data_IF_722696431865
#
_entry.id   IF_722696431865
#
_cell.length_a   1.000
_cell.length_b   1.000
_cell.length_c   1.000
_cell.angle_alpha   90.00
_cell.angle_beta   90.00
_cell.angle_gamma   90.00
#
_symmetry.space_group_name_H-M   'P 1'
#
loop_
_entity.id
_entity.type
_entity.pdbx_description
1 polymer ?
#
# COMPACT_ATOMS: atom_id res chain seq x y z
N UNK A 1 1.05 -47.58 -45.06
CA UNK A 1 -0.39 -46.80 -45.14
C UNK A 1 -0.67 -46.22 -44.14
N UNK A 2 -1.05 -44.83 -44.19
CA UNK A 2 -1.33 -44.34 -43.08
C UNK A 2 -3.16 -44.65 -42.66
N UNK A 3 -3.39 -44.16 -41.99
CA UNK A 3 -4.87 -44.30 -41.42
C UNK A 3 -5.11 -43.28 -40.36
N UNK A 4 -5.38 -42.26 -40.10
CA UNK A 4 -6.15 -41.22 -39.33
C UNK A 4 -6.04 -41.25 -38.09
N UNK A 5 -5.26 -39.83 -38.14
CA UNK A 5 -5.58 -39.06 -36.63
C UNK A 5 -6.90 -38.74 -36.26
N UNK A 6 -6.91 -39.47 -34.37
CA UNK A 6 -7.83 -39.00 -33.97
C UNK A 6 -7.18 -37.79 -32.84
N UNK A 7 -8.29 -36.77 -33.47
CA UNK A 7 -8.01 -35.53 -32.77
C UNK A 7 -8.80 -35.45 -31.35
N UNK A 8 -8.21 -35.95 -30.53
CA UNK A 8 -8.66 -35.55 -29.06
C UNK A 8 -7.96 -34.40 -28.61
N UNK A 9 -9.42 -33.46 -28.30
CA UNK A 9 -9.15 -32.26 -27.62
C UNK A 9 -7.64 -31.52 -27.07
N UNK A 10 -7.34 -30.56 -27.71
CA UNK A 10 -6.90 -29.54 -27.21
C UNK A 10 -7.29 -28.84 -25.91
N UNK A 11 -6.93 -28.77 -24.69
CA UNK A 11 -7.05 -28.35 -23.65
C UNK A 11 -5.92 -27.71 -23.11
N UNK A 12 -5.35 -26.51 -23.58
CA UNK A 12 -4.16 -26.28 -22.74
C UNK A 12 -4.51 -25.84 -21.14
N UNK A 13 -3.47 -27.01 -20.58
CA UNK A 13 -3.42 -26.93 -19.08
C UNK A 13 -3.21 -25.14 -18.75
N UNK A 14 -4.40 -23.99 -19.16
CA UNK A 14 -4.36 -22.91 -18.61
C UNK A 14 -3.56 -22.57 -17.67
N UNK A 15 -2.92 -21.56 -17.58
CA UNK A 15 -2.09 -20.79 -17.11
C UNK A 15 -2.72 -21.01 -15.43
N UNK A 16 -1.92 -21.41 -14.41
CA UNK A 16 -2.64 -21.26 -12.93
C UNK A 16 -2.42 -19.95 -12.85
N UNK A 17 -2.73 -19.11 -13.25
CA UNK A 17 -2.80 -17.40 -12.52
C UNK A 17 -2.11 -17.58 -11.01
N UNK A 18 -1.05 -17.39 -11.34
CA UNK A 18 -0.57 -16.74 -9.42
C UNK A 18 -1.58 -15.51 -9.66
N UNK A 19 -2.61 -15.66 -8.60
CA UNK A 19 -3.38 -15.45 -7.35
C UNK A 19 -3.05 -15.48 -6.16
N UNK A 20 -2.02 -15.74 -6.34
CA UNK A 20 -1.31 -15.47 -4.62
C UNK A 20 -2.10 -13.82 -4.48
N UNK A 21 -2.67 -13.54 -3.79
CA UNK A 21 -3.36 -11.96 -3.77
C UNK A 21 -2.84 -12.28 -1.57
N UNK A 22 -1.41 -11.62 -1.81
CA UNK A 22 -1.10 -11.03 -0.67
C UNK A 22 -1.90 -9.97 -0.31
N UNK A 23 -2.93 -9.95 0.09
CA UNK A 23 -3.65 -8.62 0.90
C UNK A 23 -2.87 -8.50 1.88
N UNK A 24 -1.88 -7.61 1.71
CA UNK A 24 -0.26 -7.41 2.58
C UNK A 24 -0.21 -5.91 2.46
N UNK A 25 -0.22 -5.85 3.64
CA UNK A 25 0.45 -3.79 3.47
C UNK A 25 1.84 -4.05 3.06
N UNK A 26 2.31 -3.62 2.03
CA UNK A 26 3.03 -4.20 1.05
C UNK A 26 4.11 -2.96 1.03
N UNK A 27 5.44 -3.61 1.55
CA UNK A 27 6.07 -2.47 1.30
C UNK A 27 6.72 -2.36 -0.30
N UNK A 28 6.71 -1.79 -1.26
CA UNK A 28 6.91 -2.02 -2.17
C UNK A 28 8.35 -1.08 -3.10
N UNK A 29 8.92 -1.40 -4.66
CA UNK A 29 9.65 -1.10 -4.90
C UNK A 29 9.81 0.17 -5.99
N UNK A 30 8.66 0.12 -6.43
CA UNK A 30 7.68 1.65 -7.05
C UNK A 30 6.76 1.97 -6.80
N UNK A 31 5.82 3.04 -7.15
CA UNK A 31 4.79 3.92 -6.87
C UNK A 31 3.73 3.21 -7.81
N UNK A 32 3.84 2.61 -9.09
CA UNK A 32 3.36 2.17 -9.76
C UNK A 32 2.70 0.79 -9.93
N UNK A 33 3.17 0.09 -8.46
CA UNK A 33 2.90 -1.46 -7.63
C UNK A 33 1.94 -1.20 -6.91
N UNK A 34 1.62 0.44 -6.56
CA UNK A 34 0.61 0.68 -5.98
C UNK A 34 -0.47 1.45 -6.63
N UNK A 35 -0.95 1.18 -7.89
CA UNK A 35 -2.15 2.27 -8.47
C UNK A 35 -3.41 2.21 -8.29
N UNK A 36 -3.70 3.21 -8.32
CA UNK A 36 -5.39 3.44 -7.99
C UNK A 36 -5.30 5.10 -7.58
N UNK A 37 -4.77 5.29 -6.67
CA UNK A 37 -4.16 6.32 -5.97
C UNK A 37 -4.03 7.79 -6.55
N UNK A 38 -3.10 7.86 -7.65
CA UNK A 38 -2.34 8.59 -8.07
C UNK A 38 -3.14 9.75 -8.93
N UNK A 39 -3.33 10.95 -8.97
CA UNK A 39 -4.01 12.11 -10.09
C UNK A 39 -3.49 11.25 -11.12
N UNK A 40 -4.65 11.00 -11.94
CA UNK A 40 -4.61 10.67 -13.41
C UNK A 40 -3.55 9.36 -13.54
N UNK A 41 -3.27 8.93 -12.44
CA UNK A 41 -2.38 7.67 -12.29
C UNK A 41 -0.70 8.47 -12.89
N UNK A 42 -0.42 9.37 -12.45
CA UNK A 42 0.86 10.49 -12.75
C UNK A 42 1.83 10.29 -11.30
N UNK A 43 2.83 9.51 -11.49
CA UNK A 43 3.31 9.82 -10.50
C UNK A 43 4.24 10.82 -10.18
N UNK A 44 4.17 11.69 -8.86
CA UNK A 44 5.12 13.17 -9.08
C UNK A 44 6.09 13.31 -9.38
N UNK A 45 6.67 14.30 -9.39
CA UNK A 45 8.66 14.61 -9.25
C UNK A 45 8.49 15.30 -8.50
N UNK A 46 9.63 14.93 -7.76
CA UNK A 46 9.78 15.25 -5.98
C UNK A 46 11.53 15.36 -6.39
N UNK A 47 11.91 16.48 -6.49
CA UNK A 47 13.33 16.56 -6.56
C UNK A 47 14.37 16.15 -5.51
N UNK A 48 15.22 15.01 -6.12
CA UNK A 48 16.23 14.43 -4.97
C UNK A 48 15.74 13.40 -4.22
N UNK A 49 14.14 13.19 -4.80
CA UNK A 49 13.79 12.10 -4.28
C UNK A 49 13.03 10.88 -5.04
N UNK A 50 11.82 11.66 -6.34
CA UNK A 50 11.37 10.58 -7.20
C UNK A 50 11.15 11.18 -7.99
N UNK A 51 11.87 11.04 -9.24
CA UNK A 51 11.91 11.95 -10.42
C UNK A 51 12.20 10.75 -11.73
N UNK A 52 11.31 11.17 -12.58
CA UNK A 52 10.55 10.35 -13.64
C UNK A 52 10.36 9.21 -13.30
N UNK A 53 9.40 9.10 -12.04
CA UNK A 53 8.42 7.51 -11.95
C UNK A 53 9.84 6.77 -10.90
N UNK A 54 11.27 7.30 -11.01
CA UNK A 54 12.45 6.36 -10.08
C UNK A 54 13.03 7.11 -8.72
N UNK A 55 12.56 6.00 -7.83
CA UNK A 55 12.97 6.48 -6.22
C UNK A 55 15.26 6.61 -6.35
N UNK A 56 15.04 7.57 -6.03
CA UNK A 56 16.96 7.91 -6.38
C UNK A 56 17.54 6.78 -5.25
N UNK A 57 17.13 6.88 -3.79
CA UNK A 57 17.55 6.35 -3.00
C UNK A 57 16.47 5.20 -2.53
N UNK A 58 16.41 4.06 -2.89
CA UNK A 58 15.49 2.53 -2.67
C UNK A 58 16.15 2.52 -1.05
N UNK A 59 17.07 2.63 -0.61
CA UNK A 59 17.62 2.48 0.88
C UNK A 59 17.10 3.54 1.70
N UNK A 60 16.66 4.31 1.56
CA UNK A 60 16.49 5.41 2.59
C UNK A 60 14.65 5.79 2.28
N UNK A 61 14.08 5.97 1.03
CA UNK A 61 12.55 5.82 0.55
C UNK A 61 12.06 4.76 0.20
N UNK A 62 11.09 4.27 1.16
CA UNK A 62 9.66 3.32 0.93
C UNK A 62 8.51 3.67 0.48
N UNK A 63 7.86 2.87 -0.68
CA UNK A 63 6.81 3.36 -0.68
C UNK A 63 5.79 2.01 -0.09
N UNK A 64 4.97 2.82 0.36
CA UNK A 64 3.74 1.73 1.72
C UNK A 64 2.43 1.89 0.78
N UNK A 65 2.01 0.40 0.21
CA UNK A 65 0.44 0.56 0.14
C UNK A 65 0.02 0.39 1.61
N UNK A 66 -0.85 1.10 2.06
CA UNK A 66 -1.57 1.13 3.11
C UNK A 66 -2.81 0.54 3.36
N UNK A 67 -3.40 -0.24 4.04
CA UNK A 67 -4.33 -1.20 4.49
C UNK A 67 -5.14 -0.63 5.51
N UNK A 68 -7.00 0.05 4.93
CA UNK A 68 -7.58 0.37 6.17
C UNK A 68 -9.27 -0.90 5.82
N UNK A 69 -9.69 -1.09 6.88
CA UNK A 69 -10.55 -1.79 6.43
C UNK A 69 -10.82 -3.06 5.70
N UNK A 70 -9.37 -3.69 5.69
CA UNK A 70 -8.89 -4.79 4.48
C UNK A 70 -8.50 -4.45 3.21
N UNK A 71 -8.93 -2.70 2.89
CA UNK A 71 -9.05 -2.33 1.38
C UNK A 71 -7.64 -1.25 1.45
N UNK A 72 -6.76 -1.30 0.45
CA UNK A 72 -6.03 -0.94 0.01
C UNK A 72 -6.46 0.71 -0.24
N UNK A 73 -6.09 1.38 0.72
CA UNK A 73 -6.55 2.87 0.74
C UNK A 73 -6.16 4.29 0.38
N UNK A 74 -4.57 4.08 0.73
CA UNK A 74 -3.48 5.06 0.50
C UNK A 74 -2.14 4.78 -0.31
N UNK A 75 -1.60 5.42 -0.65
CA UNK A 75 -0.24 5.18 -1.18
C UNK A 75 1.21 6.09 -0.65
N UNK A 76 2.10 5.98 0.39
CA UNK A 76 3.01 6.71 0.79
C UNK A 76 4.38 6.38 0.69
N UNK A 77 4.46 7.90 0.23
CA UNK A 77 6.34 7.53 -0.13
C UNK A 77 6.72 8.06 1.30
N UNK A 78 8.09 7.45 1.93
CA UNK A 78 8.18 7.74 3.52
C UNK A 78 9.76 7.69 2.83
N UNK A 79 9.81 8.72 4.30
CA UNK A 79 11.56 8.87 4.36
C UNK A 79 11.81 7.82 5.65
N UNK A 80 12.34 7.04 5.74
CA UNK A 80 12.78 5.64 7.08
C UNK A 80 14.03 7.05 7.51
N UNK A 81 14.84 7.71 6.82
CA UNK A 81 15.76 8.08 7.78
C UNK A 81 15.28 9.49 9.21
N UNK A 82 14.26 10.17 8.11
CA UNK A 82 13.75 11.39 8.95
C UNK A 82 12.14 10.90 9.74
N UNK A 83 12.17 9.88 9.24
CA UNK A 83 10.88 9.01 9.60
C UNK A 83 9.07 9.80 9.60
N UNK A 84 9.74 10.38 8.21
CA UNK A 84 8.60 11.26 7.41
C UNK A 84 7.83 11.21 6.41
N UNK A 85 6.39 11.20 5.81
CA UNK A 85 6.28 10.92 4.83
C UNK A 85 6.61 11.98 4.10
N UNK A 86 6.97 11.95 2.65
CA UNK A 86 7.20 12.72 1.73
C UNK A 86 6.69 13.30 1.07
N UNK A 87 5.46 12.16 0.45
CA UNK A 87 4.16 12.40 0.28
C UNK A 87 3.28 11.05 0.02
N UNK A 88 1.77 11.25 0.59
CA UNK A 88 0.92 10.33 0.32
C UNK A 88 -0.55 10.48 -0.22
N UNK A 89 -1.14 10.03 -0.86
CA UNK A 89 -1.96 10.23 -1.88
C UNK A 89 -2.99 9.45 -1.70
N UNK A 90 -4.50 9.18 -1.81
CA UNK A 90 -5.93 8.40 -1.61
C UNK A 90 -6.66 9.12 -2.78
N UNK A 91 -7.72 8.58 -2.89
CA UNK A 91 -9.07 8.49 -3.51
C UNK A 91 -9.97 8.60 -2.88
N UNK A 92 -10.45 9.75 -2.71
CA UNK A 92 -11.79 10.47 -2.25
C UNK A 92 -12.93 9.87 -2.88
N UNK A 93 -13.78 8.95 -1.90
CA UNK A 93 -15.02 8.42 -2.13
C UNK A 93 -16.93 9.29 -1.51
N UNK A 94 -16.16 10.37 -1.67
CA UNK A 94 -17.60 11.32 -1.20
C UNK A 94 -17.66 10.58 0.56
N UNK A 95 -18.87 11.57 1.10
CA UNK A 95 -19.36 10.95 1.82
C UNK A 95 -21.01 10.27 1.42
N UNK A 96 -21.32 9.23 2.62
CA UNK A 96 -22.67 8.47 2.04
C UNK A 96 -23.81 9.32 2.69
N UNK A 97 -23.65 10.34 3.02
CA UNK A 97 -24.53 11.50 3.46
C UNK A 97 -24.74 11.15 5.02
N UNK A 98 -23.83 10.11 5.50
CA UNK A 98 -23.85 10.49 7.06
C UNK A 98 -22.47 11.60 7.00
N UNK A 99 -22.74 12.16 8.89
CA UNK A 99 -21.59 12.99 9.21
C UNK A 99 -20.55 11.95 9.20
N UNK A 100 -19.76 10.94 8.74
CA UNK A 100 -19.02 10.55 9.14
C UNK A 100 -17.76 11.36 10.31
N UNK A 101 -18.38 11.15 11.58
CA UNK A 101 -17.59 11.70 12.73
C UNK A 101 -15.97 11.67 12.31
N UNK A 102 -15.16 12.26 12.27
CA UNK A 102 -13.46 11.86 12.31
C UNK A 102 -13.22 11.03 13.58
N UNK A 103 -12.36 10.31 13.35
CA UNK A 103 -11.92 9.15 14.25
C UNK A 103 -11.60 9.90 14.92
N UNK A 104 -11.97 9.92 16.95
CA UNK A 104 -11.15 10.47 17.76
C UNK A 104 -9.79 9.81 18.20
N UNK A 105 -9.32 8.92 17.65
CA UNK A 105 -8.26 8.00 17.82
C UNK A 105 -7.26 8.00 16.62
N UNK A 106 -5.44 8.30 17.00
CA UNK A 106 -5.04 7.64 16.20
C UNK A 106 -4.62 6.74 15.39
N UNK A 107 -5.04 6.60 14.29
CA UNK A 107 -4.51 5.14 14.25
C UNK A 107 -2.90 5.11 13.56
N UNK A 108 -2.09 3.66 14.16
CA UNK A 108 -0.83 3.16 13.85
C UNK A 108 -0.69 2.40 12.39
N UNK A 109 0.07 2.63 12.12
CA UNK A 109 0.59 1.56 10.79
C UNK A 109 1.63 0.47 11.35
N UNK A 110 0.74 -0.28 11.79
CA UNK A 110 1.57 -1.76 12.08
C UNK A 110 2.63 -2.27 11.68
N UNK A 111 2.57 -1.70 9.77
CA UNK A 111 3.80 -2.94 9.45
C UNK A 111 4.86 -1.77 8.99
N UNK A 112 5.20 -0.66 10.34
CA UNK A 112 6.69 -0.70 10.54
C UNK A 112 6.72 -1.77 11.66
N UNK A 113 6.46 -2.39 12.29
CA UNK A 113 7.00 -3.09 13.25
C UNK A 113 6.61 -4.72 13.02
N UNK A 114 7.82 -5.44 13.64
CA UNK A 114 8.14 -6.97 13.18
C UNK A 114 7.30 -7.63 13.26
N UNK A 115 6.06 -7.79 14.65
CA UNK A 115 5.15 -8.78 15.03
C UNK A 115 3.42 -7.94 14.73
N UNK A 116 3.52 -7.12 13.88
CA UNK A 116 2.20 -6.16 13.55
C UNK A 116 0.93 -6.66 12.46
N UNK A 117 -0.04 -6.73 12.81
CA UNK A 117 -0.99 -7.15 11.61
C UNK A 117 -1.39 -5.91 10.51
N UNK A 118 -2.21 -6.42 9.50
CA UNK A 118 -2.34 -5.88 8.31
C UNK A 118 -3.15 -4.12 8.34
N UNK A 119 -3.79 -4.46 8.82
CA UNK A 119 -4.46 -3.70 9.06
C UNK A 119 -4.19 -2.19 9.84
N UNK A 120 -4.36 -0.96 9.69
CA UNK A 120 -4.18 0.11 10.54
C UNK A 120 -4.95 0.31 11.62
N UNK A 121 -4.36 0.46 12.93
CA UNK A 121 -4.93 -0.09 14.08
C UNK A 121 -5.07 1.33 15.48
N UNK A 122 -5.95 0.98 16.04
CA UNK A 122 -6.28 2.33 16.91
C UNK A 122 -4.89 2.37 18.33
N UNK A 123 -4.17 3.44 17.89
CA UNK A 123 -2.70 3.59 18.79
C UNK A 123 -3.48 3.71 20.31
N UNK A 124 -4.51 3.71 21.04
CA UNK A 124 -5.06 3.64 21.89
C UNK A 124 -5.02 2.25 23.02
N UNK A 125 -4.79 1.00 21.86
CA UNK A 125 -4.57 -0.12 22.63
C UNK A 125 -3.03 -0.29 22.85
N UNK A 126 -1.93 0.24 22.47
CA UNK A 126 -0.58 -0.29 22.97
C UNK A 126 0.08 1.02 24.01
N UNK A 127 -0.92 2.28 24.50
CA UNK A 127 -0.66 3.36 25.88
C UNK A 127 -0.43 2.28 27.29
N UNK A 128 0.09 1.13 27.38
CA UNK A 128 0.57 0.49 28.76
C UNK A 128 2.24 0.49 28.74
N UNK A 129 2.74 0.08 27.44
CA UNK A 129 4.66 -0.44 27.69
C UNK A 129 4.98 0.00 26.42
N UNK A 130 5.71 1.51 25.91
CA UNK A 130 6.69 1.63 25.48
C UNK A 130 7.05 3.33 25.53
N UNK A 131 8.21 3.48 25.75
CA UNK A 131 8.58 4.71 25.27
C UNK A 131 9.00 5.06 23.73
N UNK A 132 8.02 4.56 23.36
CA UNK A 132 8.08 4.88 21.01
C UNK A 132 8.17 5.82 21.09
N UNK A 133 8.60 7.26 20.32
CA UNK A 133 8.75 8.21 19.50
C UNK A 133 7.79 7.77 18.30
N UNK A 134 6.19 7.52 18.36
CA UNK A 134 5.54 7.42 17.74
C UNK A 134 5.66 9.03 16.59
N UNK A 135 6.45 9.19 15.21
CA UNK A 135 5.98 10.18 14.75
C UNK A 135 4.61 10.17 14.91
N UNK A 136 3.82 11.05 14.78
CA UNK A 136 2.65 11.87 14.18
C UNK A 136 2.62 11.28 12.73
N UNK A 137 1.81 10.78 12.39
CA UNK A 137 1.36 10.62 10.65
C UNK A 137 -0.03 11.50 10.85
N UNK A 138 0.33 12.68 10.75
CA UNK A 138 -0.82 13.58 11.16
C UNK A 138 -0.85 13.79 9.20
N UNK A 139 -1.87 12.87 9.10
CA UNK A 139 -2.37 12.91 7.61
C UNK A 139 -2.75 11.53 7.25
N UNK A 140 -3.58 10.75 7.21
CA UNK A 140 -4.98 10.90 6.59
C UNK A 140 -5.71 9.94 7.63
N UNK A 141 -6.68 10.84 8.41
CA UNK A 141 -8.54 10.38 8.89
C UNK A 141 -9.03 12.08 7.72
#
# INVERSE_FOLDING_TARGET
MYVTLKRWSLLPFATILLSIHPTLTEVVTSMADCPGFLLLEKTPNVPGVLENGRILDQNRYKVICQTFENKRRFVTLYDTRNKIPVFSAFKYRGTDGTKSERPRGWMMEPQLEPTATINMRNDQIQNQNQNQVSAPFSSLC
#
